data_IF_486352461739
#
_entry.id   IF_486352461739
#
_cell.length_a   1.000
_cell.length_b   1.000
_cell.length_c   1.000
_cell.angle_alpha   90.00
_cell.angle_beta   90.00
_cell.angle_gamma   90.00
#
_symmetry.space_group_name_H-M   'P 1'
#
loop_
_entity.id
_entity.type
_entity.pdbx_description
1 polymer ?
#
# COMPACT_ATOMS: atom_id res chain seq x y z
N UNK A 1 -21.24 -18.68 -8.32
CA UNK A 1 -20.96 -17.83 -7.46
C UNK A 1 -20.54 -16.28 -8.25
N UNK A 2 -20.50 -15.27 -7.46
CA UNK A 2 -20.40 -13.84 -8.33
C UNK A 2 -18.41 -14.32 -8.12
N UNK A 3 -17.95 -13.52 -9.23
CA UNK A 3 -16.28 -13.76 -9.21
C UNK A 3 -15.79 -12.53 -9.04
N UNK A 4 -15.08 -12.24 -7.90
CA UNK A 4 -14.22 -11.08 -7.56
C UNK A 4 -12.74 -10.79 -7.96
N UNK A 5 -11.92 -9.93 -8.15
CA UNK A 5 -10.88 -9.61 -8.49
C UNK A 5 -9.93 -8.40 -8.12
N UNK A 6 -8.73 -9.27 -7.71
CA UNK A 6 -7.66 -8.65 -6.83
C UNK A 6 -6.29 -8.19 -7.32
N UNK A 7 -5.72 -7.21 -6.90
CA UNK A 7 -4.80 -6.62 -7.56
C UNK A 7 -3.55 -6.80 -5.85
N UNK A 8 -3.59 -7.77 -5.39
CA UNK A 8 -2.79 -7.95 -4.10
C UNK A 8 -1.02 -7.17 -4.47
N UNK A 9 -1.07 -6.15 -3.16
CA UNK A 9 0.69 -5.75 -3.27
C UNK A 9 1.23 -6.54 -2.32
N UNK A 10 1.01 -7.02 -1.42
CA UNK A 10 2.35 -7.65 -0.87
C UNK A 10 2.03 -9.19 0.08
N UNK A 11 2.13 -10.37 -1.65
CA UNK A 11 2.98 -10.11 -2.43
C UNK A 11 2.44 -10.18 -3.60
N UNK A 12 3.04 -8.98 -4.35
CA UNK A 12 2.41 -8.41 -5.57
C UNK A 12 1.85 -9.71 -6.95
N UNK A 13 0.26 -9.44 -6.34
CA UNK A 13 -0.34 -10.49 -6.83
C UNK A 13 -1.55 -10.03 -8.24
N UNK A 14 -2.14 -10.88 -8.98
CA UNK A 14 -3.17 -10.92 -9.37
C UNK A 14 -4.02 -11.84 -9.61
N UNK A 15 -5.53 -11.64 -8.30
CA UNK A 15 -6.18 -13.23 -7.71
C UNK A 15 -7.72 -13.05 -8.43
N UNK A 16 -8.25 -13.68 -9.13
CA UNK A 16 -9.69 -14.06 -9.21
C UNK A 16 -9.98 -14.87 -7.42
N UNK A 17 -11.41 -14.85 -7.19
CA UNK A 17 -11.75 -15.63 -6.07
C UNK A 17 -13.63 -15.82 -6.02
N UNK A 18 -14.10 -16.31 -5.20
CA UNK A 18 -15.57 -16.22 -5.36
C UNK A 18 -15.66 -15.86 -3.52
N UNK A 19 -14.67 -15.49 -3.03
CA UNK A 19 -15.05 -14.77 -1.72
C UNK A 19 -14.99 -13.13 -2.00
N UNK A 20 -15.75 -11.90 -1.49
CA UNK A 20 -16.00 -10.82 -1.44
C UNK A 20 -14.82 -10.57 -0.45
N UNK A 21 -14.69 -8.80 -0.72
CA UNK A 21 -13.42 -8.19 -0.21
C UNK A 21 -12.99 -8.39 0.95
N UNK A 22 -14.00 -8.29 2.29
CA UNK A 22 -13.71 -8.61 3.48
C UNK A 22 -13.22 -9.89 3.86
N UNK A 23 -13.86 -10.75 3.46
CA UNK A 23 -13.90 -12.55 3.38
C UNK A 23 -12.50 -12.85 3.16
N UNK A 24 -12.12 -12.08 1.72
CA UNK A 24 -11.04 -12.48 0.60
C UNK A 24 -9.57 -11.93 1.64
N UNK A 25 -9.84 -10.81 2.26
CA UNK A 25 -8.50 -10.05 2.79
C UNK A 25 -8.63 -10.74 3.84
N UNK A 26 -9.26 -11.52 4.94
CA UNK A 26 -9.58 -12.06 6.18
C UNK A 26 -9.19 -13.11 5.75
N UNK A 27 -8.90 -14.18 4.56
CA UNK A 27 -8.67 -15.26 4.28
C UNK A 27 -6.56 -15.00 3.54
N UNK A 28 -6.88 -14.37 3.37
CA UNK A 28 -5.60 -13.73 2.94
C UNK A 28 -4.32 -13.50 3.58
N UNK A 29 -4.81 -13.01 4.66
CA UNK A 29 -4.07 -12.83 5.76
C UNK A 29 -4.08 -13.62 6.94
N UNK A 30 -5.26 -14.96 7.16
CA UNK A 30 -4.86 -15.75 8.24
C UNK A 30 -4.87 -17.11 7.75
N UNK A 31 -5.40 -17.57 6.45
CA UNK A 31 -5.60 -18.77 5.95
C UNK A 31 -7.02 -19.20 6.16
N UNK A 32 -7.32 -20.47 5.93
CA UNK A 32 -8.33 -20.98 5.86
C UNK A 32 -7.86 -21.83 7.47
N UNK A 33 -6.71 -22.41 8.24
CA UNK A 33 -6.70 -22.77 9.14
C UNK A 33 -6.17 -21.69 10.14
N UNK A 34 -6.32 -20.70 9.92
CA UNK A 34 -5.95 -19.35 10.86
C UNK A 34 -4.21 -19.76 11.73
N UNK A 35 -3.84 -20.10 10.31
CA UNK A 35 -1.74 -20.54 10.87
C UNK A 35 -1.12 -19.48 10.11
N UNK A 36 -1.24 -18.48 9.27
CA UNK A 36 -0.88 -17.80 9.12
C UNK A 36 -1.06 -16.15 9.63
N UNK A 37 -0.12 -15.43 9.74
CA UNK A 37 -0.32 -14.29 10.45
C UNK A 37 0.01 -13.08 9.93
N UNK A 38 0.05 -12.40 8.81
CA UNK A 38 0.40 -11.71 7.92
C UNK A 38 -0.64 -10.88 7.11
N UNK A 39 -0.32 -9.75 7.11
CA UNK A 39 -1.08 -8.24 6.93
C UNK A 39 -0.68 -8.70 5.50
N UNK A 40 -1.99 -7.79 4.98
CA UNK A 40 -2.13 -7.95 3.66
C UNK A 40 -2.86 -6.47 3.41
N UNK A 41 -2.55 -6.16 2.02
CA UNK A 41 -2.87 -4.59 1.12
C UNK A 41 -3.24 -5.15 -0.18
N UNK A 42 -4.50 -4.71 -0.66
CA UNK A 42 -5.34 -5.21 -1.75
C UNK A 42 -6.13 -3.95 -2.18
N UNK A 43 -6.80 -4.26 -3.49
CA UNK A 43 -7.00 -3.55 -4.00
C UNK A 43 -8.19 -4.54 -4.59
N UNK A 44 -9.53 -3.98 -4.74
CA UNK A 44 -10.54 -4.88 -6.14
C UNK A 44 -10.45 -4.01 -7.45
N UNK A 45 -10.72 -4.99 -8.10
CA UNK A 45 -10.37 -4.58 -9.49
C UNK A 45 -11.89 -4.66 -9.98
N UNK A 46 -12.09 -3.61 -11.28
CA UNK A 46 -12.77 -3.86 -12.24
C UNK A 46 -12.61 -5.03 -13.42
N UNK A 47 -13.22 -5.94 -13.63
CA UNK A 47 -12.56 -7.01 -14.49
C UNK A 47 -12.76 -6.77 -16.29
N UNK A 48 -13.44 -5.74 -16.43
CA UNK A 48 -14.23 -5.65 -17.78
C UNK A 48 -12.80 -4.11 -18.34
N UNK A 49 -12.13 -3.64 -17.61
CA UNK A 49 -11.07 -2.78 -18.11
C UNK A 49 -9.76 -3.60 -17.92
N UNK A 50 -9.49 -4.71 -17.52
CA UNK A 50 -8.86 -5.72 -17.58
C UNK A 50 -8.18 -6.81 -18.60
N UNK A 51 -7.39 -7.10 -18.76
CA UNK A 51 -6.77 -8.11 -19.75
C UNK A 51 -6.46 -9.34 -19.02
N UNK A 52 -7.56 -10.04 -18.69
CA UNK A 52 -7.15 -11.35 -18.21
C UNK A 52 -7.52 -12.31 -19.04
N UNK A 53 -7.05 -13.91 -18.55
CA UNK A 53 -7.20 -14.59 -19.21
C UNK A 53 -8.78 -15.51 -18.90
N UNK A 54 -9.54 -15.10 -19.54
CA UNK A 54 -10.81 -15.78 -19.10
C UNK A 54 -10.96 -17.48 -19.19
N UNK A 55 -10.64 -17.54 -19.95
CA UNK A 55 -10.50 -19.34 -20.41
C UNK A 55 -9.96 -20.01 -19.02
N UNK A 56 -8.59 -19.78 -18.92
CA UNK A 56 -7.94 -20.34 -17.33
C UNK A 56 -8.79 -20.21 -16.05
N UNK A 57 -9.59 -18.49 -15.84
CA UNK A 57 -10.24 -18.58 -15.00
C UNK A 57 -11.83 -19.06 -14.87
N UNK A 58 -12.22 -19.56 -16.16
CA UNK A 58 -13.41 -19.99 -16.09
C UNK A 58 -12.87 -22.09 -15.88
N UNK A 59 -11.81 -22.34 -15.67
CA UNK A 59 -11.32 -23.84 -16.17
C UNK A 59 -11.13 -23.84 -14.68
N UNK A 60 -10.44 -22.85 -14.06
CA UNK A 60 -9.92 -22.55 -12.45
C UNK A 60 -10.59 -22.31 -11.06
N UNK A 61 -11.51 -21.43 -11.79
CA UNK A 61 -12.33 -20.71 -10.42
C UNK A 61 -13.82 -21.60 -10.90
N UNK A 62 -13.59 -22.58 -9.93
CA UNK A 62 -14.56 -24.05 -9.99
C UNK A 62 -14.94 -23.82 -8.19
N UNK A 63 -16.26 -23.71 -7.68
CA UNK A 63 -16.51 -24.23 -6.31
C UNK A 63 -15.71 -25.69 -6.31
N UNK A 64 -15.33 -26.08 -4.36
CA UNK A 64 -14.94 -27.06 -4.23
C UNK A 64 -16.17 -28.04 -4.65
N UNK A 65 -15.95 -29.49 -4.47
CA UNK A 65 -16.74 -30.65 -4.88
C UNK A 65 -17.67 -30.46 -3.28
N UNK A 66 -17.62 -30.01 -2.54
CA UNK A 66 -18.33 -29.41 -0.78
C UNK A 66 -19.38 -28.42 -1.34
N UNK A 67 -19.21 -27.61 -2.56
CA UNK A 67 -19.89 -26.79 -2.68
C UNK A 67 -19.46 -25.51 -2.13
N UNK A 68 -18.14 -25.57 -1.49
CA UNK A 68 -17.63 -24.27 -1.08
C UNK A 68 -17.31 -23.31 -2.28
N UNK A 69 -16.95 -21.41 -1.88
CA UNK A 69 -16.40 -21.00 -2.96
C UNK A 69 -14.79 -21.36 -3.09
N UNK A 70 -14.78 -21.28 -4.04
CA UNK A 70 -13.10 -21.51 -4.08
C UNK A 70 -12.57 -20.44 -4.21
N UNK A 71 -11.66 -19.96 -2.92
CA UNK A 71 -10.99 -18.78 -2.23
C UNK A 71 -10.22 -18.14 -3.30
N UNK A 72 -9.04 -18.49 -3.54
CA UNK A 72 -8.00 -17.83 -4.75
C UNK A 72 -7.40 -18.60 -6.22
N UNK A 73 -7.45 -18.00 -6.99
CA UNK A 73 -7.05 -18.59 -8.08
C UNK A 73 -5.73 -17.12 -8.83
N UNK A 74 -4.70 -17.93 -8.67
CA UNK A 74 -3.50 -16.49 -9.59
C UNK A 74 -3.64 -16.58 -10.90
N UNK A 75 -3.63 -15.25 -11.47
CA UNK A 75 -3.87 -14.54 -12.45
C UNK A 75 -2.30 -14.38 -13.02
N UNK A 76 -2.09 -13.77 -12.19
CA UNK A 76 -0.13 -13.24 -12.21
C UNK A 76 0.56 -12.54 -10.79
N UNK A 77 1.69 -13.02 -10.87
CA UNK A 77 2.48 -12.88 -9.68
C UNK A 77 3.76 -12.36 -10.14
N UNK A 78 3.62 -11.62 -11.35
CA UNK A 78 5.31 -10.13 -12.26
C UNK A 78 4.46 -9.33 -12.73
N UNK A 79 4.66 -8.11 -12.47
CA UNK A 79 4.38 -7.24 -12.98
C UNK A 79 2.60 -6.72 -12.90
N UNK A 80 2.12 -7.34 -11.75
CA UNK A 80 0.85 -7.22 -11.86
C UNK A 80 0.59 -5.82 -11.83
N UNK A 81 1.01 -4.79 -10.67
CA UNK A 81 0.53 -3.59 -10.83
C UNK A 81 0.57 -3.38 -12.35
N UNK A 82 1.76 -3.21 -12.61
CA UNK A 82 1.81 -2.64 -13.86
C UNK A 82 1.32 -3.15 -15.14
N UNK A 83 0.77 -4.20 -15.06
CA UNK A 83 -0.15 -4.78 -16.43
C UNK A 83 -1.46 -3.82 -15.90
N UNK A 84 -2.00 -3.42 -14.44
CA UNK A 84 -3.58 -2.94 -14.11
C UNK A 84 -3.90 -1.87 -14.02
N UNK A 85 -4.87 -1.38 -15.32
CA UNK A 85 -4.70 0.02 -15.50
C UNK A 85 -5.30 0.71 -13.80
N UNK A 86 -5.32 2.14 -13.86
CA UNK A 86 -5.29 3.09 -12.70
C UNK A 86 -7.28 2.64 -13.10
N UNK A 87 -7.36 3.24 -13.79
CA UNK A 87 -9.00 3.26 -13.43
C UNK A 87 -9.75 2.01 -13.20
N UNK A 88 -9.10 0.89 -13.94
CA UNK A 88 -9.70 -0.30 -13.33
C UNK A 88 -9.81 -0.45 -11.27
N UNK A 89 -8.75 0.51 -10.69
CA UNK A 89 -8.86 0.03 -9.38
C UNK A 89 -9.97 0.99 -8.97
N UNK A 90 -11.00 -0.11 -7.91
CA UNK A 90 -11.89 -0.05 -7.17
C UNK A 90 -11.36 0.61 -5.79
N UNK A 91 -11.90 0.03 -4.63
CA UNK A 91 -11.31 -0.14 -3.17
C UNK A 91 -10.11 -0.23 -2.95
N UNK A 92 -9.62 0.28 -1.66
CA UNK A 92 -8.48 -0.09 -1.06
C UNK A 92 -8.92 -0.89 0.32
N UNK A 93 -7.93 -2.39 0.46
CA UNK A 93 -8.36 -3.15 1.54
C UNK A 93 -6.88 -3.14 2.19
N UNK A 94 -6.97 -2.81 3.66
CA UNK A 94 -6.03 -3.01 4.53
C UNK A 94 -6.34 -4.19 5.59
N UNK A 95 -5.57 -4.96 5.62
CA UNK A 95 -5.71 -6.25 6.81
C UNK A 95 -4.81 -6.54 7.58
N UNK A 96 -5.03 -6.54 8.81
CA UNK A 96 -4.17 -6.96 10.05
C UNK A 96 -3.78 -8.36 9.89
N UNK A 97 -2.86 -8.48 10.71
CA UNK A 97 -2.30 -10.18 10.67
C UNK A 97 -3.35 -11.28 11.22
N UNK A 98 -4.11 -10.74 12.32
CA UNK A 98 -5.64 -11.37 12.40
C UNK A 98 -6.49 -11.54 11.73
N UNK A 99 -6.36 -10.74 10.58
CA UNK A 99 -7.82 -11.31 9.57
C UNK A 99 -8.90 -9.81 9.69
N UNK A 100 -8.81 -8.61 10.19
CA UNK A 100 -9.75 -7.76 10.31
C UNK A 100 -9.39 -6.67 9.11
N UNK A 101 -9.98 -6.25 7.92
CA UNK A 101 -10.15 -6.13 7.16
C UNK A 101 -10.68 -4.52 7.06
N UNK A 102 -10.36 -3.47 6.43
CA UNK A 102 -10.68 -1.80 6.34
C UNK A 102 -10.52 -1.24 5.14
N UNK A 103 -11.91 -1.21 4.63
CA UNK A 103 -12.22 -0.63 3.78
C UNK A 103 -11.57 0.67 3.04
N UNK A 104 -11.32 1.40 2.30
CA UNK A 104 -10.70 2.70 2.16
C UNK A 104 -11.12 2.92 0.50
N UNK A 105 -12.36 3.56 0.49
CA UNK A 105 -12.88 4.27 -0.88
C UNK A 105 -11.29 5.18 -1.45
N UNK A 106 -11.42 5.58 -2.88
CA UNK A 106 -10.53 6.63 -3.30
C UNK A 106 -11.07 7.76 -2.62
N UNK A 107 -10.13 8.61 -2.65
CA UNK A 107 -10.39 10.12 -2.69
C UNK A 107 -10.06 11.01 -3.18
N UNK A 108 -9.84 12.71 -2.65
CA UNK A 108 -9.27 13.85 -3.11
C UNK A 108 -8.15 13.66 -2.50
N UNK A 109 -6.93 13.91 -3.22
CA UNK A 109 -5.80 14.41 -2.42
C UNK A 109 -5.85 16.17 -2.29
N UNK A 110 -5.57 16.59 -1.08
CA UNK A 110 -5.12 17.70 -1.23
C UNK A 110 -3.54 18.42 -0.81
N UNK A 111 -3.10 18.93 -1.70
CA UNK A 111 -1.87 19.22 -1.10
C UNK A 111 -1.96 20.16 -0.38
N UNK A 112 -0.38 19.74 0.63
CA UNK A 112 -0.53 20.67 2.15
C UNK A 112 1.12 21.27 1.78
N UNK A 113 0.98 22.79 1.79
CA UNK A 113 2.29 23.63 0.97
C UNK A 113 2.93 23.35 2.66
N UNK A 114 2.62 23.38 3.73
CA UNK A 114 3.35 23.40 4.85
C UNK A 114 4.45 22.23 5.21
N UNK A 115 4.30 21.00 4.15
CA UNK A 115 5.17 19.65 4.27
C UNK A 115 6.59 20.03 3.92
N UNK A 116 7.94 20.44 4.26
CA UNK A 116 9.10 20.59 3.69
C UNK A 116 9.67 19.37 3.35
N UNK A 117 9.29 17.98 3.72
CA UNK A 117 9.49 16.69 3.38
C UNK A 117 8.94 15.34 3.90
N UNK A 118 8.56 14.79 3.09
CA UNK A 118 7.79 13.99 3.04
C UNK A 118 8.43 12.53 3.25
N UNK A 119 7.85 11.36 4.32
CA UNK A 119 8.54 10.28 4.83
C UNK A 119 8.10 8.91 3.49
N UNK A 120 8.13 8.42 2.48
CA UNK A 120 7.39 7.64 1.80
C UNK A 120 8.20 6.21 1.85
N UNK A 121 7.34 4.96 2.07
CA UNK A 121 7.14 4.15 1.82
C UNK A 121 6.71 3.48 0.55
N UNK A 122 7.58 2.87 -0.42
CA UNK A 122 7.39 2.49 -1.21
C UNK A 122 6.71 0.67 -1.28
N UNK A 123 5.84 0.35 -1.61
CA UNK A 123 5.05 -0.82 -1.97
C UNK A 123 5.19 -1.64 -3.29
N UNK A 124 5.38 -1.14 -4.38
CA UNK A 124 5.21 -1.82 -5.58
C UNK A 124 5.93 -0.73 -6.54
N UNK A 125 6.77 -1.28 -7.36
CA UNK A 125 7.30 -2.50 -7.58
C UNK A 125 8.28 -2.55 -6.68
N UNK A 126 8.98 -1.27 -5.87
CA UNK A 126 10.10 -0.98 -5.14
C UNK A 126 9.56 -0.94 -3.68
N UNK A 127 10.80 -1.49 -3.32
CA UNK A 127 9.92 -1.74 -1.37
C UNK A 127 11.02 -1.08 -0.75
N UNK A 128 11.58 0.30 -0.98
CA UNK A 128 12.62 0.98 -0.25
C UNK A 128 11.35 2.14 0.45
N UNK A 129 12.07 2.47 1.05
CA UNK A 129 11.56 3.94 1.90
C UNK A 129 12.55 4.95 1.61
N UNK A 130 12.08 6.23 1.40
CA UNK A 130 12.86 7.53 0.93
C UNK A 130 12.21 8.67 1.61
N UNK A 131 13.05 9.49 2.34
CA UNK A 131 13.25 10.70 2.30
C UNK A 131 12.64 11.71 1.26
N UNK A 132 11.85 12.60 1.20
CA UNK A 132 11.03 13.48 -0.33
C UNK A 132 10.98 15.36 -0.13
N UNK A 133 11.47 15.79 -1.23
CA UNK A 133 10.90 17.32 -0.79
C UNK A 133 9.72 16.98 -2.00
N UNK A 134 9.75 16.45 -2.53
CA UNK A 134 8.39 16.24 -3.76
C UNK A 134 7.51 15.98 -2.93
N UNK A 135 6.19 16.34 -3.10
CA UNK A 135 4.90 16.36 -2.93
C UNK A 135 4.38 14.75 -3.32
N UNK A 136 3.02 14.05 -2.96
CA UNK A 136 2.72 12.51 -3.60
C UNK A 136 2.39 12.59 -4.93
N UNK A 137 2.03 13.93 -5.69
CA UNK A 137 1.77 13.54 -7.08
C UNK A 137 3.04 14.17 -7.60
N UNK A 138 4.24 14.98 -7.48
CA UNK A 138 5.16 15.19 -7.49
C UNK A 138 6.57 14.00 -7.76
N UNK A 139 6.44 13.07 -6.71
CA UNK A 139 6.86 12.12 -6.17
C UNK A 139 6.51 10.79 -7.76
N UNK A 140 5.19 10.96 -8.05
CA UNK A 140 4.80 10.16 -8.60
C UNK A 140 5.21 10.36 -10.18
N UNK A 141 4.88 11.46 -10.43
CA UNK A 141 5.70 12.35 -12.04
C UNK A 141 6.92 11.70 -12.11
N UNK A 142 8.09 12.03 -11.32
CA UNK A 142 9.42 11.46 -11.11
C UNK A 142 9.63 10.71 -11.01
N UNK A 143 9.24 9.42 -10.23
CA UNK A 143 9.41 7.91 -10.17
C UNK A 143 9.05 7.31 -11.91
N UNK A 144 7.74 7.93 -12.42
CA UNK A 144 7.09 7.12 -13.99
C UNK A 144 7.32 7.93 -14.64
N UNK A 145 8.53 9.00 -14.62
CA UNK A 145 9.30 9.13 -16.18
C UNK A 145 10.46 7.97 -16.33
N UNK A 146 9.73 7.51 -17.56
CA UNK A 146 9.98 6.40 -18.47
C UNK A 146 11.47 7.05 -19.04
N UNK A 147 11.47 8.28 -19.49
CA UNK A 147 12.81 8.83 -20.44
C UNK A 147 14.07 9.10 -19.38
N UNK A 148 14.00 8.61 -18.03
CA UNK A 148 14.87 8.77 -17.28
C UNK A 148 15.52 6.97 -17.17
N UNK A 149 16.76 6.73 -16.51
CA UNK A 149 17.46 5.56 -16.13
C UNK A 149 16.82 4.74 -14.94
N UNK A 150 16.20 5.83 -14.21
CA UNK A 150 16.06 4.99 -12.63
C UNK A 150 14.41 5.55 -13.22
N UNK A 151 13.82 4.72 -13.16
CA UNK A 151 12.13 4.83 -12.91
C UNK A 151 11.33 3.53 -12.87
N UNK A 152 10.02 4.05 -12.95
CA UNK A 152 9.10 2.37 -12.56
C UNK A 152 8.07 3.01 -13.41
N UNK A 153 7.62 2.16 -14.49
CA UNK A 153 6.31 2.43 -14.94
C UNK A 153 5.07 2.56 -14.54
N UNK A 154 4.83 2.40 -13.03
CA UNK A 154 3.69 2.85 -12.18
C UNK A 154 4.40 2.17 -10.72
N UNK A 155 3.91 3.00 -10.03
CA UNK A 155 4.09 3.39 -8.58
C UNK A 155 2.68 3.12 -7.67
N UNK A 156 2.94 2.01 -6.63
CA UNK A 156 1.97 2.18 -5.17
C UNK A 156 2.88 2.32 -3.38
N UNK A 157 2.97 3.12 -3.51
CA UNK A 157 3.44 3.82 -2.12
C UNK A 157 2.29 3.82 -0.65
N UNK A 158 2.74 4.79 0.74
CA UNK A 158 1.89 5.45 1.31
C UNK A 158 2.90 6.22 2.17
N UNK A 159 2.51 7.35 2.27
CA UNK A 159 3.14 8.44 3.47
C UNK A 159 3.16 8.25 4.30
N UNK A 160 4.45 8.48 4.99
CA UNK A 160 4.30 8.24 6.95
C UNK A 160 4.58 9.08 7.60
N UNK A 161 4.54 9.33 8.80
CA UNK A 161 4.53 10.76 9.80
C UNK A 161 5.93 10.57 10.27
N UNK A 162 6.44 11.72 9.80
CA UNK A 162 7.64 12.48 10.28
C UNK A 162 7.79 13.10 11.48
N UNK A 163 6.25 14.04 11.97
CA UNK A 163 6.23 14.96 12.95
C UNK A 163 6.93 15.84 13.00
N UNK A 164 7.26 15.98 14.41
CA UNK A 164 8.71 17.40 14.29
C UNK A 164 9.90 17.23 13.78
N UNK A 165 10.12 15.82 12.86
CA UNK A 165 11.17 15.56 12.44
C UNK A 165 11.80 15.99 11.08
N UNK A 166 9.79 16.58 10.63
CA UNK A 166 9.90 17.10 9.22
C UNK A 166 10.13 18.72 8.94
N UNK A 167 10.60 19.26 10.22
CA UNK A 167 10.74 20.60 10.59
C UNK A 167 12.57 20.35 10.93
N UNK A 168 12.80 19.94 12.24
CA UNK A 168 13.83 19.43 12.94
C UNK A 168 14.32 18.29 13.00
N UNK A 169 15.43 17.96 12.05
CA UNK A 169 15.98 16.51 12.50
C UNK A 169 16.42 15.97 13.58
N UNK A 170 16.53 16.77 14.91
CA UNK A 170 17.21 16.32 16.23
C UNK A 170 16.04 16.40 17.07
N UNK A 171 14.63 16.35 16.58
CA UNK A 171 13.73 15.88 17.32
C UNK A 171 13.69 15.09 17.79
N UNK A 172 13.36 14.65 18.65
CA UNK A 172 12.63 13.66 19.79
C UNK A 172 11.83 12.27 18.58
N UNK A 173 11.60 11.14 18.52
CA UNK A 173 11.23 10.46 17.37
C UNK A 173 9.59 9.77 18.14
N UNK A 174 9.82 10.36 19.94
CA UNK A 174 8.92 9.91 20.33
C UNK A 174 7.64 8.00 20.21
N UNK A 175 6.73 8.27 19.65
CA UNK A 175 6.21 7.08 19.63
C UNK A 175 6.41 6.22 18.16
N UNK A 176 7.21 7.07 17.26
CA UNK A 176 7.52 6.85 15.79
C UNK A 176 8.27 5.42 16.14
N UNK A 177 7.82 4.06 15.12
CA UNK A 177 8.70 3.18 15.31
C UNK A 177 9.60 2.86 14.37
N UNK A 178 10.26 4.26 14.08
CA UNK A 178 11.37 3.95 13.03
C UNK A 178 12.65 3.03 13.28
N UNK A 179 13.42 2.23 12.64
CA UNK A 179 14.63 1.42 12.65
C UNK A 179 15.67 2.58 12.44
N UNK A 180 16.54 2.58 13.04
CA UNK A 180 17.77 3.20 12.74
C UNK A 180 17.50 5.02 12.77
N UNK A 181 16.96 5.62 14.09
CA UNK A 181 16.80 6.88 14.03
C UNK A 181 17.78 7.58 13.68
N UNK A 182 19.20 7.54 14.01
CA UNK A 182 20.22 8.40 13.69
C UNK A 182 20.81 8.53 12.09
N UNK A 183 20.50 6.95 11.30
CA UNK A 183 20.42 7.43 9.86
C UNK A 183 19.08 7.72 9.06
N UNK A 184 18.05 8.27 9.63
CA UNK A 184 16.95 9.14 9.40
C UNK A 184 17.35 10.38 9.64
N UNK A 185 17.37 10.71 10.53
CA UNK A 185 17.73 12.20 11.14
C UNK A 185 19.21 12.63 9.74
N UNK A 186 20.40 11.77 9.69
CA UNK A 186 21.18 11.97 8.93
C UNK A 186 20.64 12.41 7.50
N UNK A 187 19.82 10.97 7.20
CA UNK A 187 18.93 11.59 5.51
C UNK A 187 18.41 12.94 5.51
N UNK A 188 17.11 13.51 6.66
CA UNK A 188 16.66 14.10 6.89
C UNK A 188 17.95 15.95 6.87
N UNK A 189 19.05 15.36 7.24
CA UNK A 189 19.80 16.78 7.33
C UNK A 189 20.76 16.77 6.01
N UNK A 190 20.89 15.75 5.15
CA UNK A 190 21.65 15.37 4.43
C UNK A 190 20.80 16.12 2.88
N UNK A 191 19.41 15.85 2.90
CA UNK A 191 18.56 16.17 1.81
C UNK A 191 18.81 17.58 1.92
N UNK A 192 18.68 18.52 3.19
CA UNK A 192 18.12 19.54 3.04
C UNK A 192 19.62 20.43 2.60
N UNK A 193 20.19 20.12 3.02
CA UNK A 193 22.05 20.53 2.72
C UNK A 193 22.20 20.27 0.99
N UNK A 194 21.52 19.86 0.75
CA UNK A 194 21.86 19.24 -0.71
C UNK A 194 20.48 20.14 -1.44
N UNK A 195 20.89 21.24 -2.38
CA UNK A 195 19.57 21.91 -3.23
C UNK A 195 19.16 21.05 -4.34
N UNK A 196 20.30 20.34 -5.15
CA UNK A 196 19.96 19.62 -6.41
C UNK A 196 19.35 18.21 -6.34
N UNK A 197 18.94 17.91 -4.86
CA UNK A 197 18.91 16.54 -4.29
C UNK A 197 17.37 16.42 -4.13
N UNK A 198 16.42 15.49 -4.81
CA UNK A 198 14.84 15.73 -4.72
C UNK A 198 14.71 14.33 -3.61
N UNK A 199 15.36 13.57 -3.15
CA UNK A 199 14.92 12.40 -2.84
C UNK A 199 16.44 11.91 -2.02
N UNK A 200 16.21 10.97 -1.00
CA UNK A 200 17.54 10.39 -0.13
C UNK A 200 16.83 8.96 0.19
N UNK A 201 17.59 7.97 -0.03
CA UNK A 201 16.77 6.26 0.18
C UNK A 201 17.11 6.22 1.80
N UNK A 202 16.36 5.58 2.98
CA UNK A 202 16.57 5.50 4.63
C UNK A 202 16.57 3.86 4.68
N UNK A 203 15.50 3.76 3.99
CA UNK A 203 15.71 1.68 3.95
C UNK A 203 15.79 1.38 2.53
N UNK A 204 16.54 0.63 1.90
CA UNK A 204 16.56 -0.03 0.56
C UNK A 204 15.34 -1.70 0.53
N UNK A 205 14.86 -2.17 1.73
CA UNK A 205 14.15 -3.23 1.74
C UNK A 205 13.16 -2.93 2.86
N UNK A 206 12.09 -2.97 2.39
CA UNK A 206 10.68 -3.39 3.58
C UNK A 206 11.13 -4.81 3.74
N UNK A 207 11.37 -5.14 5.66
CA UNK A 207 11.93 -6.15 5.68
C UNK A 207 10.41 -6.58 6.84
N UNK A 208 9.58 -6.06 7.34
CA UNK A 208 8.21 -5.52 8.15
C UNK A 208 7.11 -4.88 7.18
N UNK A 209 6.08 -5.49 8.02
CA UNK A 209 5.04 -4.84 7.97
C UNK A 209 4.61 -3.46 7.80
N UNK A 210 3.86 -3.06 6.95
CA UNK A 210 3.50 -1.17 7.59
C UNK A 210 3.10 -1.10 9.15
N UNK A 211 3.30 -0.22 9.70
CA UNK A 211 2.81 0.05 10.84
C UNK A 211 1.92 1.03 10.77
N UNK A 212 0.63 0.80 10.54
CA UNK A 212 -0.64 1.90 10.59
C UNK A 212 -0.63 2.65 11.00
N UNK A 213 -0.36 2.72 12.44
CA UNK A 213 -0.50 3.71 12.78
C UNK A 213 0.61 5.01 12.31
N UNK A 214 1.42 5.18 11.95
CA UNK A 214 2.29 5.63 11.46
C UNK A 214 2.25 6.43 9.82
N UNK A 215 1.02 5.54 9.33
CA UNK A 215 0.54 6.36 8.16
C UNK A 215 0.26 8.17 8.31
N UNK A 216 0.25 8.89 7.58
CA UNK A 216 0.46 10.25 7.52
C UNK A 216 -1.36 10.76 6.99
N UNK A 217 -0.92 10.43 5.24
CA UNK A 217 -2.34 11.15 4.67
C UNK A 217 -3.37 10.28 4.41
N UNK A 218 -2.45 8.86 3.40
CA UNK A 218 -2.35 7.56 2.87
C UNK A 218 -2.05 6.79 1.83
N UNK A 219 -2.39 6.32 1.10
CA UNK A 219 -2.19 5.46 0.46
C UNK A 219 -2.36 6.31 -1.27
N UNK A 220 -0.77 6.19 -2.01
CA UNK A 220 -1.16 6.53 -3.43
C UNK A 220 -0.59 5.76 -4.70
N UNK A 221 -1.13 5.17 -5.44
CA UNK A 221 -0.89 4.88 -6.52
C UNK A 221 -1.00 5.03 -7.78
N UNK A 222 -0.38 4.95 -8.96
CA UNK A 222 0.08 6.27 -10.26
C UNK A 222 0.90 5.67 -11.09
N UNK A 223 0.73 6.26 -12.49
CA UNK A 223 1.45 6.49 -13.59
C UNK A 223 1.70 8.14 -14.30
N UNK A 224 2.86 7.88 -14.46
CA UNK A 224 3.29 9.77 -15.18
C UNK A 224 2.47 11.14 -14.86
N UNK A 225 1.38 11.06 -15.29
CA UNK A 225 1.04 12.46 -14.75
C UNK A 225 -0.70 12.41 -13.94
N UNK A 226 -1.28 10.82 -13.53
CA UNK A 226 -2.15 10.51 -13.27
C UNK A 226 -2.17 9.09 -12.21
N UNK A 227 -2.77 9.31 -10.64
CA UNK A 227 -2.91 8.76 -9.52
C UNK A 227 -4.57 8.84 -9.04
N UNK A 228 -4.39 7.91 -7.73
CA UNK A 228 -5.35 7.56 -7.03
C UNK A 228 -4.62 7.85 -5.85
N UNK A 229 -5.75 8.34 -5.11
CA UNK A 229 -5.29 8.39 -3.77
C UNK A 229 -6.66 7.63 -2.86
N UNK A 230 -5.98 7.13 -1.69
CA UNK A 230 -6.47 6.64 -0.55
C UNK A 230 -6.67 7.05 0.60
N UNK A 231 -7.57 7.79 0.93
CA UNK A 231 -7.37 8.38 2.46
C UNK A 231 -7.32 7.74 3.83
N UNK A 232 -6.55 7.87 3.82
CA UNK A 232 -6.42 6.66 5.95
C UNK A 232 -7.22 7.64 6.47
N UNK A 233 -8.06 6.72 7.34
CA UNK A 233 -9.03 7.18 8.08
C UNK A 233 -8.10 8.23 9.43
N UNK A 234 -9.02 9.36 10.03
CA UNK A 234 -7.86 9.94 10.58
C UNK A 234 -8.56 8.91 12.32
N UNK A 235 -7.59 9.85 13.08
CA UNK A 235 -7.71 9.09 14.49
C UNK A 235 -9.08 8.84 15.01
N UNK A 236 -9.39 9.67 15.28
CA UNK A 236 -11.01 10.11 15.61
C UNK A 236 -11.95 8.96 14.63
N UNK A 237 -11.88 9.03 13.57
CA UNK A 237 -12.71 7.55 12.96
C UNK A 237 -12.19 6.19 13.41
N UNK A 238 -11.07 5.88 13.26
CA UNK A 238 -10.38 4.72 13.55
C UNK A 238 -10.69 4.35 15.04
N UNK A 239 -10.59 5.37 16.37
CA UNK A 239 -11.60 4.94 17.71
C UNK A 239 -12.71 4.94 17.10
N UNK A 240 -13.48 5.30 16.46
CA UNK A 240 -15.35 5.47 16.51
C UNK A 240 -15.67 4.04 15.59
N UNK A 241 -15.94 4.52 14.61
CA UNK A 241 -16.30 3.73 13.53
C UNK A 241 -15.17 2.27 12.99
N UNK A 242 -13.65 2.71 13.18
CA UNK A 242 -13.30 1.33 12.60
C UNK A 242 -12.55 0.67 14.24
N UNK A 243 -13.02 0.79 15.59
CA UNK A 243 -12.42 0.03 16.64
C UNK A 243 -11.84 -0.90 16.97
N UNK A 244 -12.35 -2.08 16.30
CA UNK A 244 -12.05 -3.85 16.30
C UNK A 244 -10.64 -3.32 14.73
N UNK A 245 -10.53 -2.85 13.89
CA UNK A 245 -9.55 -2.99 12.96
C UNK A 245 -8.56 -2.31 13.44
N UNK A 246 -8.88 -0.74 14.13
CA UNK A 246 -7.83 -0.29 14.94
C UNK A 246 -7.03 -0.72 16.05
N UNK A 247 -7.61 -1.46 17.01
CA UNK A 247 -6.94 -2.19 17.95
C UNK A 247 -5.71 -3.40 17.71
N UNK A 248 -6.66 -4.34 16.46
CA UNK A 248 -5.64 -4.83 16.04
C UNK A 248 -4.49 -4.10 15.28
N UNK A 249 -4.80 -3.39 14.33
CA UNK A 249 -3.70 -2.80 13.63
C UNK A 249 -2.40 -1.79 14.41
N UNK A 250 -3.19 -2.14 16.18
CA UNK A 250 -1.86 -1.48 17.07
C UNK A 250 -0.95 -3.00 17.63
N UNK A 251 -1.47 -3.62 17.26
CA UNK A 251 -0.64 -4.92 17.86
C UNK A 251 -0.06 -5.59 17.12
N UNK A 252 1.00 -6.59 17.33
CA UNK A 252 1.50 -7.09 16.35
C UNK A 252 1.23 -8.78 17.06
N UNK A 253 0.25 -9.36 16.09
CA UNK A 253 -0.11 -10.83 16.64
C UNK A 253 0.69 -11.79 16.40
N UNK A 254 1.85 -12.54 17.30
CA UNK A 254 3.11 -13.44 17.33
C UNK A 254 2.40 -14.70 16.66
#
# INVERSE_FOLDING_TARGET
MKKYYYLVATPESLIVSHLEPIDFGSYLAVGTKKRICEQAIFFEIDPEKCQLPVDYINKKLIPYENGEPKRSVYLSIYRALEKTPLDALKNLYLVTDDGKVLEIPPGKYEVNDETIIHLYQQINPITTRVTSKLSPPEFIKFLTDTTKPVSTPKLFFVELQLNELATNPNAPLNTLPYRNPDHLRECLIKLRQSPGRQTKTVLRIMTKEIAYRTIKDGFFIGDKDDYLFYPFPTIDELESNYFSWWRSALVHHL
#
